data_IF_903453810477
#
_entry.id   IF_903453810477
#
_cell.length_a   1.000
_cell.length_b   1.000
_cell.length_c   1.000
_cell.angle_alpha   90.00
_cell.angle_beta   90.00
_cell.angle_gamma   90.00
#
_symmetry.space_group_name_H-M   'P 1'
#
loop_
_entity.id
_entity.type
_entity.pdbx_description
1 polymer ?
#
# COMPACT_ATOMS: atom_id res chain seq x y z
N UNK A 1 6.05 -13.80 9.26
CA UNK A 1 5.66 -14.28 7.84
C UNK A 1 5.80 -13.08 7.02
N UNK A 2 7.06 -12.61 5.87
CA UNK A 2 6.82 -11.77 4.94
C UNK A 2 5.54 -11.99 4.06
N UNK A 3 4.72 -10.96 4.27
CA UNK A 3 3.58 -11.08 3.56
C UNK A 3 3.61 -10.75 2.09
N UNK A 4 2.61 -11.98 1.17
CA UNK A 4 3.00 -12.26 -0.29
C UNK A 4 3.24 -10.25 -0.78
N UNK A 5 2.56 -9.83 -0.40
CA UNK A 5 2.63 -8.27 -1.03
C UNK A 5 4.10 -8.12 -1.02
N UNK A 6 4.76 -7.71 0.14
CA UNK A 6 6.17 -7.77 0.07
C UNK A 6 7.16 -8.14 -0.98
N UNK A 7 6.89 -9.15 -1.08
CA UNK A 7 7.68 -10.17 -2.24
C UNK A 7 7.74 -9.66 -3.14
N UNK A 8 6.17 -9.28 -3.88
CA UNK A 8 6.02 -8.48 -4.71
C UNK A 8 6.46 -7.37 -5.36
N UNK A 9 6.08 -6.42 -4.15
CA UNK A 9 6.54 -5.20 -4.43
C UNK A 9 8.15 -5.23 -4.48
N UNK A 10 8.82 -6.00 -3.89
CA UNK A 10 10.35 -6.60 -4.11
C UNK A 10 10.63 -6.61 -5.56
N UNK A 11 10.19 -7.54 -5.80
CA UNK A 11 10.37 -7.93 -7.07
C UNK A 11 9.89 -6.67 -7.85
N UNK A 12 9.20 -6.11 -7.92
CA UNK A 12 8.73 -4.84 -8.86
C UNK A 12 9.87 -4.10 -8.81
N UNK A 13 10.04 -3.20 -7.89
CA UNK A 13 11.23 -2.15 -7.23
C UNK A 13 12.38 -3.10 -8.21
N UNK A 14 13.20 -4.33 -7.73
CA UNK A 14 13.64 -4.47 -8.74
C UNK A 14 14.13 -4.70 -10.01
N UNK A 15 12.68 -5.30 -10.77
CA UNK A 15 12.80 -5.58 -12.22
C UNK A 15 12.77 -3.98 -12.73
N UNK A 16 11.92 -3.11 -12.01
CA UNK A 16 11.21 -1.92 -13.21
C UNK A 16 13.08 -0.85 -12.43
N UNK A 17 13.69 -1.26 -11.31
CA UNK A 17 14.39 0.28 -10.92
C UNK A 17 13.61 1.11 -9.81
N UNK A 18 12.66 0.87 -9.68
CA UNK A 18 11.59 1.93 -8.66
C UNK A 18 12.16 1.26 -7.08
N UNK A 19 12.13 2.56 -6.20
CA UNK A 19 12.37 2.53 -4.98
C UNK A 19 11.34 1.57 -4.16
N UNK A 20 11.20 0.80 -3.25
CA UNK A 20 10.43 0.31 -2.43
C UNK A 20 9.25 0.86 -2.00
N UNK A 21 9.89 1.92 -0.94
CA UNK A 21 9.09 3.40 -0.56
C UNK A 21 8.09 3.68 -1.61
N UNK A 22 8.38 4.04 -3.06
CA UNK A 22 7.55 4.82 -3.96
C UNK A 22 6.43 3.45 -4.47
N UNK A 23 6.92 2.23 -4.81
CA UNK A 23 5.93 1.47 -4.84
C UNK A 23 4.39 1.07 -4.00
N UNK A 24 5.06 1.47 -2.38
CA UNK A 24 3.74 1.22 -1.53
C UNK A 24 3.10 2.42 -0.86
N UNK A 25 3.95 3.80 -1.12
CA UNK A 25 3.16 4.93 -1.24
C UNK A 25 2.10 4.92 -2.29
N UNK A 26 2.30 4.62 -3.58
CA UNK A 26 1.70 4.60 -4.80
C UNK A 26 0.81 3.55 -4.57
N UNK A 27 0.74 2.26 -3.89
CA UNK A 27 -0.36 1.62 -3.05
C UNK A 27 -1.15 2.01 -1.79
N UNK A 28 -0.68 2.86 -1.29
CA UNK A 28 -1.36 3.13 0.47
C UNK A 28 -2.27 4.67 -0.44
N UNK A 29 -2.08 5.38 -1.77
CA UNK A 29 -2.85 6.32 -2.43
C UNK A 29 -3.94 5.61 -3.21
N UNK A 30 -3.63 4.93 -3.64
CA UNK A 30 -4.69 3.96 -4.40
C UNK A 30 -5.48 3.58 -4.03
N UNK A 31 -5.17 2.68 -2.41
CA UNK A 31 -6.09 2.13 -1.81
C UNK A 31 -7.27 3.11 -1.04
N UNK A 32 -6.57 4.53 -0.42
CA UNK A 32 -6.97 5.50 -0.21
C UNK A 32 -8.26 6.24 -1.11
N UNK A 33 -7.80 6.49 -2.50
CA UNK A 33 -9.07 6.22 -3.53
C UNK A 33 -10.29 5.07 -3.08
N UNK A 34 -9.62 4.09 -3.29
CA UNK A 34 -10.86 2.95 -3.45
C UNK A 34 -11.48 3.11 -2.10
N UNK A 35 -10.80 3.13 -1.12
CA UNK A 35 -11.67 3.04 0.32
C UNK A 35 -12.51 4.41 0.73
N UNK A 36 -11.59 5.57 -0.38
CA UNK A 36 -13.52 6.68 -0.08
C UNK A 36 -14.01 6.43 -0.86
N UNK A 37 -13.68 5.46 -2.18
CA UNK A 37 -15.40 5.89 -3.07
C UNK A 37 -16.12 4.82 -2.20
N UNK A 38 -15.63 3.52 -1.57
CA UNK A 38 -16.30 2.67 -1.14
C UNK A 38 -17.10 2.94 0.26
N UNK A 39 -16.54 3.93 0.92
CA UNK A 39 -17.14 3.98 2.78
C UNK A 39 -17.48 5.46 2.17
N UNK A 40 -17.36 6.48 1.44
CA UNK A 40 -17.84 7.69 1.06
C UNK A 40 -16.82 9.22 1.82
N UNK A 41 -17.18 9.89 1.09
CA UNK A 41 -16.06 11.49 1.28
C UNK A 41 -15.98 11.51 2.20
N UNK A 42 -17.01 11.82 3.54
CA UNK A 42 -17.44 12.34 5.03
C UNK A 42 -16.28 11.14 6.59
N UNK A 43 -15.57 9.66 5.73
CA UNK A 43 -15.14 9.42 6.79
C UNK A 43 -13.45 9.76 6.86
N UNK A 44 -12.78 10.18 7.59
CA UNK A 44 -11.16 10.53 7.60
C UNK A 44 -10.12 9.16 7.52
N UNK A 45 -10.76 8.30 6.09
CA UNK A 45 -9.81 7.55 6.12
C UNK A 45 -8.71 6.72 5.71
N UNK A 46 -7.82 6.37 6.70
CA UNK A 46 -6.11 6.33 6.67
C UNK A 46 -5.78 5.03 6.54
N UNK A 47 -4.80 5.04 5.14
CA UNK A 47 -4.04 3.82 4.75
C UNK A 47 -2.96 3.68 5.35
N UNK A 48 -2.04 2.71 5.92
CA UNK A 48 -0.85 2.62 6.20
C UNK A 48 -0.88 1.17 5.95
N UNK A 49 0.33 1.13 5.40
CA UNK A 49 1.16 -0.30 4.80
C UNK A 49 2.57 -0.27 5.82
N UNK A 50 2.83 -1.41 6.69
CA UNK A 50 3.62 -1.56 7.51
C UNK A 50 4.98 -2.44 6.45
N UNK A 51 6.20 -1.40 6.60
CA UNK A 51 7.13 -2.03 5.26
C UNK A 51 8.10 -2.67 5.77
N UNK A 52 8.07 -3.37 7.16
CA UNK A 52 8.77 -4.69 7.48
C UNK A 52 7.88 -6.21 7.51
N UNK A 53 6.79 -5.96 8.38
CA UNK A 53 5.26 -6.54 7.78
C UNK A 53 4.49 -6.62 6.27
N UNK A 54 4.66 -5.67 5.75
CA UNK A 54 3.29 -5.46 4.82
C UNK A 54 1.84 -6.01 5.03
N UNK A 55 1.82 -5.30 6.17
CA UNK A 55 0.49 -5.50 6.73
C UNK A 55 -0.32 -4.60 6.39
N UNK A 56 -1.08 -4.77 5.86
CA UNK A 56 -1.82 -3.62 5.39
C UNK A 56 -3.20 -3.03 6.53
N UNK A 57 -3.22 -1.69 7.22
CA UNK A 57 -4.06 -1.39 8.13
C UNK A 57 -5.20 -0.27 7.31
N UNK A 58 -6.74 -0.29 7.48
CA UNK A 58 -7.65 0.67 7.20
C UNK A 58 -7.64 1.18 8.36
N UNK A 59 -7.97 3.04 8.49
CA UNK A 59 -8.49 3.37 9.84
C UNK A 59 -9.63 4.60 9.63
#
# INVERSE_FOLDING_TARGET
MKSELMLVIDQIGREKGIDKAKVILALESALLTAAKKRFGHGENIQVDIDTETGEISIV
#
